data_IF_823712770844
#
_entry.id   IF_823712770844
#
_cell.length_a   1.000
_cell.length_b   1.000
_cell.length_c   1.000
_cell.angle_alpha   90.00
_cell.angle_beta   90.00
_cell.angle_gamma   90.00
#
_symmetry.space_group_name_H-M   'P 1'
#
loop_
_entity.id
_entity.type
_entity.pdbx_description
1 polymer ?
#
# COMPACT_ATOMS: atom_id res chain seq x y z
N UNK A 1 -8.92 -12.08 2.93
CA UNK A 1 -8.34 -11.41 3.78
C UNK A 1 -7.29 -10.45 3.46
N UNK A 2 -6.44 -11.13 3.56
CA UNK A 2 -5.03 -10.94 3.33
C UNK A 2 -4.58 -10.15 2.15
N UNK A 3 -4.99 -10.59 0.65
CA UNK A 3 -4.97 -9.98 -0.44
C UNK A 3 -5.60 -8.16 -0.37
N UNK A 4 -6.37 -8.15 -0.21
CA UNK A 4 -7.28 -6.87 -0.27
C UNK A 4 -6.24 -6.20 0.91
N UNK A 5 -6.03 -6.49 1.92
CA UNK A 5 -4.84 -5.36 3.05
C UNK A 5 -3.75 -5.04 1.82
N UNK A 6 -3.05 -5.98 1.24
CA UNK A 6 -1.96 -5.70 0.76
C UNK A 6 -2.25 -4.92 -0.18
N UNK A 7 -3.14 -5.53 -1.03
CA UNK A 7 -3.29 -4.59 -2.26
C UNK A 7 -3.76 -3.12 -2.37
N UNK A 8 -4.51 -2.85 -1.66
CA UNK A 8 -4.77 -1.66 -0.64
C UNK A 8 -3.56 -0.82 0.11
N UNK A 9 -2.62 -1.69 0.26
CA UNK A 9 -1.41 -1.06 0.82
C UNK A 9 -0.69 -0.26 0.02
N UNK A 10 -0.60 -1.07 -0.93
CA UNK A 10 0.49 -0.81 -2.97
C UNK A 10 -0.16 0.55 -3.22
N UNK A 11 -1.64 0.01 -3.21
CA UNK A 11 -2.20 1.14 -4.22
C UNK A 11 -2.26 2.51 -3.24
N UNK A 12 -2.86 2.30 -2.36
CA UNK A 12 -2.60 3.58 -1.34
C UNK A 12 -1.12 4.26 -1.29
N UNK A 13 0.18 3.80 -1.18
CA UNK A 13 1.12 4.38 -1.03
C UNK A 13 1.44 4.70 -2.53
N UNK A 14 0.98 3.94 -3.74
CA UNK A 14 1.21 4.85 -5.59
C UNK A 14 0.03 6.30 -5.12
N UNK A 15 -0.21 6.09 -4.44
CA UNK A 15 -1.27 7.63 -4.56
C UNK A 15 -1.04 8.55 -3.87
N UNK A 16 -0.51 7.78 -2.82
CA UNK A 16 0.41 8.99 -1.51
C UNK A 16 1.19 9.36 -2.53
N UNK A 17 2.39 8.35 -2.89
CA UNK A 17 3.31 9.42 -4.08
C UNK A 17 3.22 10.16 -4.59
N UNK A 18 1.98 9.70 -5.77
CA UNK A 18 1.51 10.69 -7.11
C UNK A 18 0.94 12.40 -6.62
N UNK A 19 0.54 12.10 -4.66
CA UNK A 19 0.00 13.07 -4.48
C UNK A 19 1.28 14.32 -3.62
N UNK A 20 2.32 13.64 -3.25
CA UNK A 20 3.58 14.41 -2.98
C UNK A 20 4.47 14.87 -4.27
N UNK A 21 4.03 14.09 -5.65
CA UNK A 21 4.96 14.78 -5.88
C UNK A 21 4.11 15.90 -6.68
N UNK A 22 2.85 15.79 -7.20
CA UNK A 22 1.84 16.76 -7.97
C UNK A 22 1.71 17.77 -6.88
N UNK A 23 1.88 17.59 -5.83
CA UNK A 23 1.42 18.31 -4.47
C UNK A 23 2.85 19.63 -4.60
N UNK A 24 3.74 19.06 -4.91
CA UNK A 24 5.30 19.59 -4.78
C UNK A 24 5.16 20.35 -6.14
N UNK A 25 5.34 20.11 -7.36
CA UNK A 25 4.84 20.68 -8.53
C UNK A 25 3.70 21.59 -8.36
N UNK A 26 2.67 21.39 -8.07
CA UNK A 26 1.79 22.55 -7.61
C UNK A 26 2.22 23.21 -6.88
N UNK A 27 2.94 23.26 -5.79
CA UNK A 27 3.37 24.71 -4.49
C UNK A 27 4.77 25.14 -5.50
N UNK A 28 5.56 24.78 -5.72
CA UNK A 28 6.64 25.00 -7.09
C UNK A 28 5.68 26.52 -7.87
N UNK A 29 4.58 25.66 -8.61
CA UNK A 29 3.91 26.67 -9.87
C UNK A 29 3.23 28.09 -8.84
N UNK A 30 2.39 27.69 -7.64
CA UNK A 30 1.73 28.76 -7.11
C UNK A 30 2.47 29.88 -6.30
N UNK A 31 3.48 29.50 -5.57
CA UNK A 31 4.80 30.16 -4.99
C UNK A 31 5.93 30.14 -4.61
N UNK A 32 6.78 29.32 -5.86
CA UNK A 32 8.04 29.24 -6.33
C UNK A 32 8.47 28.59 -5.08
N UNK A 33 8.38 27.57 -4.78
CA UNK A 33 8.86 26.52 -3.62
C UNK A 33 8.15 25.40 -3.58
N UNK A 34 9.13 24.26 -2.99
CA UNK A 34 9.07 22.95 -3.64
C UNK A 34 8.52 21.95 -2.67
N UNK A 35 8.72 22.41 -1.23
CA UNK A 35 8.54 21.89 -0.04
C UNK A 35 8.50 22.69 1.20
N UNK A 36 7.64 22.76 2.03
CA UNK A 36 7.61 23.53 3.25
C UNK A 36 6.93 22.62 4.72
N UNK A 37 7.61 22.61 6.00
CA UNK A 37 7.51 21.97 7.05
C UNK A 37 6.24 22.03 7.77
N UNK A 38 5.32 22.61 7.09
CA UNK A 38 3.71 23.11 7.04
C UNK A 38 3.28 21.53 7.81
N UNK A 39 2.44 21.77 8.98
CA UNK A 39 1.82 20.82 9.97
C UNK A 39 1.11 19.81 8.51
N UNK A 40 0.74 20.31 7.58
CA UNK A 40 -0.53 19.52 6.77
C UNK A 40 0.29 19.18 6.09
N UNK A 41 1.70 19.34 5.40
CA UNK A 41 2.41 18.70 4.28
C UNK A 41 3.30 17.73 4.94
N UNK A 42 3.92 17.90 6.24
CA UNK A 42 4.39 16.58 6.70
C UNK A 42 3.48 15.97 7.65
N UNK A 43 1.98 16.00 8.26
CA UNK A 43 1.12 14.78 8.20
C UNK A 43 1.03 14.02 6.88
N UNK A 44 0.41 14.69 5.58
CA UNK A 44 0.60 13.93 4.31
C UNK A 44 1.84 13.32 4.15
N UNK A 45 3.50 13.57 4.28
CA UNK A 45 4.09 13.17 4.35
C UNK A 45 4.32 11.70 5.29
N UNK A 46 4.61 11.85 6.59
CA UNK A 46 4.01 10.91 7.93
C UNK A 46 2.97 9.78 7.10
N UNK A 47 1.66 9.96 6.92
CA UNK A 47 0.83 8.88 6.30
C UNK A 47 1.62 8.21 4.79
N UNK A 48 2.41 9.19 4.04
CA UNK A 48 3.40 7.99 3.31
C UNK A 48 4.21 7.43 4.02
N UNK A 49 5.25 7.81 4.64
CA UNK A 49 6.03 7.18 5.60
C UNK A 49 5.39 6.23 5.99
N UNK A 50 4.25 5.64 7.47
CA UNK A 50 3.46 5.20 7.39
C UNK A 50 3.57 4.04 6.16
N UNK A 51 2.77 4.14 5.23
CA UNK A 51 2.28 3.07 3.98
C UNK A 51 4.00 2.55 4.19
N UNK A 52 5.28 3.49 3.52
CA UNK A 52 6.50 2.59 3.50
C UNK A 52 7.03 1.83 4.43
N UNK A 53 6.91 2.45 5.65
CA UNK A 53 6.87 0.82 6.67
C UNK A 53 5.99 -0.12 6.82
N UNK A 54 5.25 0.10 6.43
CA UNK A 54 4.00 -1.35 6.54
C UNK A 54 4.77 -2.03 5.07
N UNK A 55 4.84 -1.49 4.21
CA UNK A 55 5.46 -2.36 3.13
C UNK A 55 6.69 -3.29 3.67
N UNK A 56 7.74 -2.59 4.09
CA UNK A 56 8.93 -2.85 4.22
C UNK A 56 9.18 -4.04 5.38
N UNK A 57 7.70 -3.91 6.40
CA UNK A 57 7.93 -4.70 7.56
C UNK A 57 7.54 -6.24 6.86
N UNK A 58 6.37 -6.08 5.72
CA UNK A 58 6.38 -7.46 5.61
C UNK A 58 6.99 -7.98 4.64
N UNK A 59 8.20 -7.14 3.96
CA UNK A 59 9.47 -7.69 3.26
C UNK A 59 10.22 -8.42 3.97
N UNK A 60 10.67 -7.52 5.08
CA UNK A 60 11.92 -7.78 5.77
C UNK A 60 11.44 -8.27 7.11
N UNK A 61 10.34 -9.04 7.44
CA UNK A 61 9.94 -9.70 9.51
C UNK A 61 9.71 -11.30 8.53
N UNK A 62 10.67 -12.12 8.81
CA UNK A 62 10.51 -13.16 8.38
C UNK A 62 9.46 -14.58 9.05
N UNK A 63 9.19 -14.21 10.33
CA UNK A 63 7.72 -14.08 10.86
C UNK A 63 6.23 -13.81 10.37
N UNK A 64 5.76 -14.47 9.91
CA UNK A 64 4.54 -14.31 9.18
C UNK A 64 3.64 -13.22 10.33
N UNK A 65 2.87 -14.10 11.49
CA UNK A 65 2.44 -13.38 12.66
C UNK A 65 3.03 -12.01 13.39
N UNK A 66 4.43 -12.22 13.46
CA UNK A 66 4.88 -10.91 13.90
C UNK A 66 5.14 -9.75 12.83
N UNK A 67 4.95 -10.16 11.80
CA UNK A 67 4.67 -9.12 10.68
C UNK A 67 3.83 -8.66 10.26
N UNK A 68 2.90 -9.29 10.35
CA UNK A 68 1.10 -9.01 10.92
C UNK A 68 1.00 -8.19 11.88
N UNK A 69 1.07 -8.56 13.21
CA UNK A 69 1.10 -7.57 14.49
C UNK A 69 1.80 -6.36 14.10
N UNK A 70 2.76 -5.97 13.57
CA UNK A 70 3.41 -4.90 13.11
C UNK A 70 2.82 -4.17 12.19
N UNK A 71 2.34 -4.86 11.39
CA UNK A 71 1.96 -3.94 10.26
C UNK A 71 0.46 -3.61 10.79
N UNK A 72 -0.48 -4.40 11.21
CA UNK A 72 -2.34 -4.12 11.75
C UNK A 72 -1.83 -2.67 12.53
N UNK A 73 -0.38 -2.68 13.75
CA UNK A 73 -0.37 -1.21 14.59
C UNK A 73 -0.10 -0.05 13.20
N UNK A 74 1.16 0.19 12.38
CA UNK A 74 1.17 0.63 11.69
C UNK A 74 -0.08 1.41 10.85
N UNK A 75 -0.69 0.31 10.69
CA UNK A 75 -1.88 0.75 9.95
C UNK A 75 -3.25 1.53 11.03
N UNK A 76 -3.39 1.49 11.84
CA UNK A 76 -3.74 1.95 12.83
C UNK A 76 -3.46 3.51 13.58
N UNK A 77 -2.32 3.32 13.54
CA UNK A 77 -1.49 4.99 13.24
C UNK A 77 -1.70 5.65 11.94
N UNK A 78 -1.73 4.84 11.02
CA UNK A 78 -2.36 5.40 10.03
C UNK A 78 -3.67 5.54 9.78
N UNK A 79 -4.56 5.51 10.22
CA UNK A 79 -5.76 5.91 10.04
C UNK A 79 -6.38 7.21 12.11
N UNK A 80 -5.38 7.04 12.41
CA UNK A 80 -5.30 8.62 13.55
C UNK A 80 -4.66 9.22 12.68
N UNK A 81 -3.52 9.18 11.63
CA UNK A 81 -3.04 10.37 10.98
C UNK A 81 -3.94 10.71 10.13
N UNK A 82 -5.18 10.21 9.38
CA UNK A 82 -6.41 10.85 8.57
C UNK A 82 -7.14 12.17 9.26
N UNK A 83 -7.80 12.00 10.72
CA UNK A 83 -8.11 12.99 10.82
C UNK A 83 -6.88 14.16 11.35
N UNK A 84 -5.82 13.70 12.10
CA UNK A 84 -4.66 14.71 12.13
C UNK A 84 -4.32 15.25 10.93
N UNK A 85 -4.41 14.90 9.43
CA UNK A 85 -4.12 15.86 8.08
C UNK A 85 -5.42 16.68 8.25
N UNK A 86 -6.95 16.27 8.51
CA UNK A 86 -7.97 17.07 8.44
C UNK A 86 -7.66 18.33 8.96
N UNK A 87 -7.72 17.76 10.42
CA UNK A 87 -7.03 18.78 11.61
C UNK A 87 -6.12 20.32 11.53
N UNK A 88 -5.26 19.53 10.96
CA UNK A 88 -3.64 20.20 10.49
C UNK A 88 -4.48 21.72 9.69
N UNK A 89 -5.24 21.25 8.86
CA UNK A 89 -5.81 22.27 7.98
C UNK A 89 -7.09 23.57 8.48
N UNK A 90 -7.51 22.90 9.54
CA UNK A 90 -8.02 23.94 10.22
C UNK A 90 -7.69 24.31 11.78
N UNK A 91 -6.07 24.14 12.06
CA UNK A 91 -5.68 24.85 13.42
C UNK A 91 -4.23 25.59 12.49
N UNK A 92 -3.72 25.32 11.46
CA UNK A 92 -2.61 26.28 11.54
C UNK A 92 -3.24 27.15 10.11
N UNK A 93 -2.81 28.23 10.61
CA UNK A 93 -2.78 29.12 9.05
C UNK A 93 -1.43 29.05 8.47
N UNK A 94 -1.77 28.42 7.48
CA UNK A 94 -0.57 28.59 6.20
C UNK A 94 -0.43 29.01 5.08
N UNK A 95 0.00 28.68 4.29
CA UNK A 95 0.53 30.07 3.07
C UNK A 95 -0.97 30.01 2.27
N UNK A 96 -2.04 28.98 2.47
CA UNK A 96 -3.17 28.84 1.52
C UNK A 96 -4.38 30.10 2.48
N UNK A 97 -4.42 30.57 1.43
CA UNK A 97 -5.87 31.00 1.58
C UNK A 97 -6.86 31.25 1.87
N UNK A 98 -7.89 31.53 2.20
CA UNK A 98 -9.06 30.88 2.74
C UNK A 98 -10.24 30.82 1.32
N UNK A 99 -10.12 30.24 1.04
CA UNK A 99 -11.42 30.00 -0.59
C UNK A 99 -12.48 30.22 -0.27
N UNK A 100 -12.90 31.16 -0.96
CA UNK A 100 -14.57 31.56 -1.28
C UNK A 100 -15.57 30.31 -1.53
N UNK A 101 -16.69 30.60 -0.92
CA UNK A 101 -17.92 29.72 -1.76
C UNK A 101 -17.55 29.04 -3.29
N UNK A 102 -17.23 27.98 -3.52
CA UNK A 102 -16.68 27.52 -4.31
C UNK A 102 -17.82 27.53 -5.62
N UNK A 103 -18.06 28.03 -7.02
CA UNK A 103 -19.27 28.11 -8.15
C UNK A 103 -19.87 26.68 -8.69
N UNK A 104 -20.94 26.66 -8.88
CA UNK A 104 -21.26 25.52 -9.04
C UNK A 104 -20.67 24.59 -10.42
N UNK A 105 -20.12 25.03 -11.57
CA UNK A 105 -19.40 24.36 -11.85
C UNK A 105 -17.98 24.12 -11.44
N UNK A 106 -17.45 24.70 -11.15
CA UNK A 106 -15.93 24.37 -10.32
C UNK A 106 -16.16 22.96 -9.06
N UNK A 107 -17.53 23.08 -8.58
CA UNK A 107 -17.91 21.73 -7.77
C UNK A 107 -18.20 20.56 -8.90
N UNK A 108 -18.77 20.75 -9.77
CA UNK A 108 -18.99 19.39 -10.91
C UNK A 108 -17.56 18.98 -11.67
N UNK A 109 -16.65 20.03 -11.73
CA UNK A 109 -15.40 19.45 -12.25
C UNK A 109 -14.87 18.47 -11.25
N UNK A 110 -14.45 19.21 -10.12
CA UNK A 110 -13.87 18.30 -9.07
C UNK A 110 -14.46 17.71 -8.77
N UNK A 111 -15.83 17.35 -9.00
CA UNK A 111 -16.45 15.95 -8.86
C UNK A 111 -16.26 14.37 -9.74
N UNK A 112 -15.95 15.61 -10.99
CA UNK A 112 -16.17 14.51 -11.77
C UNK A 112 -14.46 13.83 -11.69
N UNK A 113 -14.06 15.03 -11.79
CA UNK A 113 -12.16 14.47 -11.23
C UNK A 113 -11.62 13.58 -10.29
N UNK A 114 -12.67 13.77 -8.84
CA UNK A 114 -12.62 12.68 -7.45
C UNK A 114 -13.26 11.67 -7.95
N UNK A 115 -14.46 11.29 -8.76
CA UNK A 115 -14.83 10.07 -9.58
C UNK A 115 -13.79 9.45 -10.52
N UNK A 116 -13.73 10.18 -11.21
CA UNK A 116 -12.55 9.62 -12.03
C UNK A 116 -11.13 9.02 -11.55
N UNK A 117 -10.67 9.52 -10.56
CA UNK A 117 -9.68 9.37 -9.77
C UNK A 117 -9.89 8.24 -9.03
N UNK A 118 -11.63 8.30 -8.37
CA UNK A 118 -11.68 6.85 -7.51
C UNK A 118 -11.95 5.67 -8.13
N UNK A 119 -12.62 5.72 -9.53
CA UNK A 119 -12.54 4.54 -10.85
C UNK A 119 -11.34 4.12 -11.06
N UNK A 120 -10.07 4.97 -11.15
CA UNK A 120 -9.23 4.91 -11.87
C UNK A 120 -8.20 3.63 -10.42
N UNK A 121 -8.32 4.63 -9.31
CA UNK A 121 -7.96 3.59 -8.27
C UNK A 121 -8.64 2.46 -7.65
N UNK A 122 -9.86 2.33 -7.87
CA UNK A 122 -10.47 1.24 -7.64
C UNK A 122 -10.20 0.06 -8.69
N UNK A 123 -10.18 0.39 -10.11
CA UNK A 123 -9.55 -0.56 -10.86
C UNK A 123 -8.14 -1.06 -10.31
N UNK A 124 -7.47 -0.27 -10.34
CA UNK A 124 -5.77 -0.47 -9.98
C UNK A 124 -5.54 -1.31 -8.45
N UNK A 125 -6.55 -1.20 -6.98
CA UNK A 125 -7.33 -2.23 -6.37
C UNK A 125 -7.71 -3.28 -6.85
N UNK A 126 -8.66 -3.65 -7.68
CA UNK A 126 -9.03 -4.76 -8.06
C UNK A 126 -7.76 -5.48 -8.66
N UNK A 127 -7.32 -4.93 -9.55
CA UNK A 127 -6.16 -5.38 -10.73
C UNK A 127 -5.21 -5.92 -10.40
N UNK A 128 -5.05 -5.26 -8.85
CA UNK A 128 -3.78 -5.70 -7.98
C UNK A 128 -3.90 -6.73 -6.69
N UNK A 129 -5.20 -6.79 -6.30
CA UNK A 129 -6.19 -7.93 -5.78
C UNK A 129 -6.13 -9.35 -6.68
N UNK A 130 -6.38 -9.21 -7.96
CA UNK A 130 -6.48 -10.01 -8.83
C UNK A 130 -4.98 -10.67 -9.06
N UNK A 131 -4.29 -9.90 -9.37
CA UNK A 131 -2.46 -10.62 -9.58
C UNK A 131 -2.31 -11.52 -8.57
N UNK A 132 -2.40 -10.46 -7.82
CA UNK A 132 -1.86 -11.40 -6.53
C UNK A 132 -2.99 -12.83 -5.89
N UNK A 133 -4.52 -12.93 -6.36
CA UNK A 133 -5.09 -13.99 -6.11
C UNK A 133 -4.86 -15.01 -6.96
N UNK A 134 -3.83 -14.60 -8.27
CA UNK A 134 -3.62 -15.31 -9.28
C UNK A 134 -2.31 -15.98 -8.92
N UNK A 135 -1.47 -15.08 -8.47
CA UNK A 135 -0.04 -15.60 -7.96
C UNK A 135 0.03 -16.90 -6.96
N UNK A 136 -0.71 -16.43 -6.04
CA UNK A 136 -1.22 -17.51 -4.85
C UNK A 136 -2.04 -18.97 -5.51
N UNK A 137 -2.31 -19.15 -6.64
CA UNK A 137 -2.96 -20.30 -7.38
C UNK A 137 -2.01 -20.99 -8.34
N UNK A 138 -1.29 -20.14 -8.81
CA UNK A 138 0.14 -20.73 -9.51
C UNK A 138 1.30 -21.15 -8.49
N UNK A 139 1.17 -20.26 -7.22
CA UNK A 139 2.08 -21.43 -6.18
C UNK A 139 1.39 -22.28 -5.56
N UNK A 140 0.06 -22.61 -5.83
CA UNK A 140 -0.43 -23.76 -4.94
C UNK A 140 -0.71 -25.04 -6.21
N UNK A 141 -1.01 -24.36 -7.37
CA UNK A 141 -0.54 -24.89 -8.77
C UNK A 141 0.52 -26.08 -9.05
N UNK A 142 1.74 -25.27 -8.77
CA UNK A 142 3.10 -25.33 -8.73
C UNK A 142 3.53 -26.42 -7.71
N UNK A 143 2.90 -26.30 -6.53
CA UNK A 143 3.44 -27.56 -5.31
C UNK A 143 2.29 -28.77 -5.72
N UNK A 144 1.20 -28.73 -6.10
CA UNK A 144 0.46 -30.19 -6.09
C UNK A 144 1.17 -30.84 -7.31
N UNK A 145 1.76 -30.07 -8.77
CA UNK A 145 2.23 -30.78 -9.58
C UNK A 145 3.63 -31.17 -9.58
N UNK A 146 4.22 -30.50 -8.32
CA UNK A 146 5.63 -30.79 -8.03
C UNK A 146 5.56 -32.09 -6.79
N UNK A 147 4.30 -32.77 -6.45
CA UNK A 147 4.08 -34.30 -5.63
C UNK A 147 4.52 -33.69 -4.24
N UNK A 148 4.15 -32.00 -3.64
CA UNK A 148 5.13 -31.73 -3.00
C UNK A 148 7.00 -31.90 -2.30
N UNK A 149 7.40 -32.00 -3.56
CA UNK A 149 9.13 -32.15 -3.40
C UNK A 149 9.07 -30.66 -4.02
N UNK A 150 10.05 -29.99 -3.29
CA UNK A 150 10.16 -28.99 -3.72
C UNK A 150 11.40 -29.50 -4.98
N UNK A 151 10.92 -27.90 -6.37
CA UNK A 151 12.12 -28.00 -6.97
C UNK A 151 13.27 -27.05 -6.71
N UNK A 152 14.30 -28.01 -6.23
CA UNK A 152 15.84 -28.29 -6.03
C UNK A 152 16.93 -27.29 -6.55
N UNK A 153 16.50 -27.54 -8.17
CA UNK A 153 17.30 -26.44 -9.42
C UNK A 153 16.73 -25.18 -9.03
N UNK A 154 15.25 -24.75 -9.28
CA UNK A 154 14.51 -23.65 -9.51
C UNK A 154 15.32 -22.79 -8.07
N UNK A 155 15.11 -23.37 -7.04
CA UNK A 155 15.56 -22.86 -5.88
C UNK A 155 17.17 -22.04 -5.88
N UNK A 156 17.86 -22.98 -6.44
CA UNK A 156 19.32 -22.59 -6.77
C UNK A 156 19.39 -21.45 -7.64
N UNK A 157 18.80 -21.38 -8.79
CA UNK A 157 19.08 -20.52 -9.88
C UNK A 157 18.08 -19.12 -9.43
N UNK A 158 17.69 -19.16 -8.85
CA UNK A 158 17.19 -17.73 -7.96
C UNK A 158 17.89 -17.30 -6.98
N UNK A 159 18.57 -17.70 -6.51
CA UNK A 159 19.25 -17.43 -5.36
C UNK A 159 18.11 -17.10 -4.09
N UNK A 160 16.91 -17.54 -4.15
CA UNK A 160 15.97 -17.74 -3.14
C UNK A 160 16.61 -18.71 -2.14
N UNK A 161 16.82 -18.19 -1.05
CA UNK A 161 16.82 -18.51 0.36
C UNK A 161 16.11 -19.71 0.65
N UNK A 162 16.04 -21.17 1.08
CA UNK A 162 15.48 -22.25 1.58
C UNK A 162 13.93 -22.29 1.95
N UNK A 163 13.46 -20.75 2.42
CA UNK A 163 12.16 -20.62 2.98
C UNK A 163 11.31 -20.28 2.24
N UNK A 164 11.81 -19.66 0.94
CA UNK A 164 10.83 -19.68 -0.34
C UNK A 164 10.03 -20.88 -0.91
N UNK A 165 10.86 -21.75 -1.19
CA UNK A 165 10.93 -23.09 -1.65
C UNK A 165 9.83 -24.11 -0.35
N UNK A 166 9.36 -23.86 0.46
CA UNK A 166 8.69 -24.73 1.97
C UNK A 166 7.20 -24.14 1.69
N UNK A 167 6.40 -24.73 1.00
CA UNK A 167 4.78 -24.92 1.43
C UNK A 167 3.90 -23.47 0.73
N UNK A 168 2.86 -23.41 0.37
CA UNK A 168 2.00 -22.61 0.06
C UNK A 168 1.72 -22.38 1.79
N UNK A 169 2.20 -21.04 2.56
CA UNK A 169 1.73 -20.92 4.05
C UNK A 169 0.40 -21.35 4.23
N UNK A 170 0.47 -22.08 5.51
CA UNK A 170 -0.98 -23.10 5.51
C UNK A 170 -1.19 -24.49 5.09
N UNK A 171 -0.54 -24.81 4.16
CA UNK A 171 -0.86 -26.42 4.03
C UNK A 171 -0.20 -27.27 5.22
N UNK A 172 -1.26 -28.22 5.95
CA UNK A 172 -0.43 -28.81 6.91
C UNK A 172 0.39 -30.29 5.99
N UNK A 173 1.45 -30.49 6.23
CA UNK A 173 2.57 -31.22 6.86
C UNK A 173 2.50 -32.85 6.50
N UNK A 174 2.08 -32.93 5.28
CA UNK A 174 1.56 -35.10 5.36
C UNK A 174 2.64 -35.36 5.84
N UNK A 175 1.96 -36.14 6.66
CA UNK A 175 2.31 -37.30 7.97
C UNK A 175 3.48 -38.20 7.33
N UNK A 176 4.19 -38.49 7.60
CA UNK A 176 5.32 -39.13 7.06
C UNK A 176 4.22 -40.68 6.83
N UNK A 177 4.38 -41.43 5.66
CA UNK A 177 4.15 -42.34 5.71
C UNK A 177 4.51 -43.67 6.06
N UNK A 178 3.79 -44.25 6.96
CA UNK A 178 4.31 -44.88 8.41
C UNK A 178 4.44 -46.37 7.16
N UNK A 179 5.89 -46.49 7.01
CA UNK A 179 6.17 -47.94 5.87
C UNK A 179 7.20 -48.66 7.43
#
# INVERSE_FOLDING_TARGET
WEHWSCAAAETGWLAATWTLITGSLWAHAAWNTWWTWDPRLTTVFLLWALYSAGLLIRQTVPDAERAARLSAVLALVALVDLPLIFLATRWFRGMHPVAPAMPPVMRAVLGLAAAGFGIVFLLLLVERRAQLAAAHRLDRLEWETSDGEPDRGLCRSLGRNRVVCGAPGGAPTPAPAAH
#
